data_IF_181621838844
#
_entry.id   IF_181621838844
#
_cell.length_a   1.000
_cell.length_b   1.000
_cell.length_c   1.000
_cell.angle_alpha   90.00
_cell.angle_beta   90.00
_cell.angle_gamma   90.00
#
_symmetry.space_group_name_H-M   'P 1'
#
loop_
_entity.id
_entity.type
_entity.pdbx_description
1 polymer ?
#
# COMPACT_ATOMS: atom_id res chain seq x y z
N UNK A 1 4.08 -17.86 -8.44
CA UNK A 1 3.30 -16.68 -8.01
C UNK A 1 2.38 -16.96 -7.02
N UNK A 2 2.45 -15.72 -6.24
CA UNK A 2 1.66 -16.37 -4.95
C UNK A 2 0.60 -14.29 -5.03
N UNK A 3 -0.57 -14.10 -4.63
CA UNK A 3 -1.49 -13.41 -4.89
C UNK A 3 -1.07 -12.57 -3.23
N UNK A 4 -0.69 -11.16 -3.48
CA UNK A 4 -1.11 -10.75 -1.99
C UNK A 4 -2.16 -9.62 -2.06
N UNK A 5 -2.63 -9.17 -0.85
CA UNK A 5 -2.97 -7.67 -0.82
C UNK A 5 -2.19 -6.73 0.15
N UNK A 6 -1.65 -5.29 -0.96
CA UNK A 6 -0.63 -4.76 0.37
C UNK A 6 -1.79 -3.44 0.11
N UNK A 7 -1.47 -2.77 1.83
CA UNK A 7 -2.11 -1.69 2.11
C UNK A 7 -1.03 -1.06 2.47
N UNK A 8 -0.69 0.04 1.81
CA UNK A 8 0.29 1.28 2.49
C UNK A 8 -0.15 2.31 3.03
N UNK A 9 0.20 2.75 3.83
CA UNK A 9 -0.24 3.99 4.54
C UNK A 9 0.83 4.58 5.21
N UNK A 10 0.74 6.34 3.97
CA UNK A 10 1.86 6.96 3.89
C UNK A 10 1.41 8.36 4.83
N UNK A 11 2.27 8.57 5.37
CA UNK A 11 2.39 10.42 6.38
C UNK A 11 1.60 11.64 5.94
N UNK A 12 0.79 12.23 6.66
CA UNK A 12 -0.24 13.14 6.36
C UNK A 12 0.21 14.45 5.52
N UNK A 13 1.72 14.38 5.60
CA UNK A 13 2.42 15.87 5.43
C UNK A 13 2.72 15.47 3.69
N UNK A 14 2.74 14.55 2.95
CA UNK A 14 3.28 14.52 1.69
C UNK A 14 2.13 15.26 0.89
N UNK A 15 2.81 16.06 -0.65
CA UNK A 15 2.21 16.58 -1.32
C UNK A 15 1.64 15.60 -2.10
N UNK A 16 0.51 15.63 -2.96
CA UNK A 16 0.35 15.18 -4.18
C UNK A 16 1.59 14.23 -5.10
N UNK A 17 2.18 15.12 -5.26
CA UNK A 17 3.42 14.81 -6.19
C UNK A 17 4.31 13.73 -5.23
N UNK A 18 4.66 14.00 -4.38
CA UNK A 18 5.27 13.35 -2.79
C UNK A 18 4.79 11.76 -3.27
N UNK A 19 3.16 12.11 -3.15
CA UNK A 19 2.61 10.69 -2.70
C UNK A 19 2.39 9.65 -4.04
N UNK A 20 2.17 10.78 -5.29
CA UNK A 20 2.35 9.54 -6.70
C UNK A 20 3.71 9.26 -6.75
N UNK A 21 4.80 9.89 -6.59
CA UNK A 21 6.10 9.39 -6.63
C UNK A 21 6.35 7.97 -5.80
N UNK A 22 6.05 8.22 -4.48
CA UNK A 22 6.10 7.00 -3.44
C UNK A 22 4.94 5.82 -3.76
N UNK A 23 4.07 6.35 -4.69
CA UNK A 23 3.17 4.98 -4.72
C UNK A 23 4.32 4.45 -6.03
N UNK A 24 4.21 5.25 -7.23
CA UNK A 24 4.98 4.56 -8.26
C UNK A 24 6.24 3.99 -8.30
N UNK A 25 7.02 4.52 -7.15
CA UNK A 25 8.26 3.94 -6.73
C UNK A 25 8.08 2.34 -6.42
N UNK A 26 6.85 2.03 -5.43
CA UNK A 26 6.22 0.93 -5.12
C UNK A 26 6.02 -0.18 -6.18
N UNK A 27 5.41 0.40 -6.81
CA UNK A 27 5.00 0.15 -8.37
C UNK A 27 6.12 -0.45 -9.34
N UNK A 28 6.85 0.02 -9.31
CA UNK A 28 8.58 0.19 -10.01
C UNK A 28 9.21 -0.89 -9.21
N UNK A 29 9.10 -1.54 -7.98
CA UNK A 29 9.72 -1.90 -7.09
C UNK A 29 9.26 -3.81 -7.55
N UNK A 30 8.06 -3.33 -7.27
CA UNK A 30 7.00 -5.23 -7.79
C UNK A 30 7.51 -5.21 -9.22
N UNK A 31 7.00 -4.28 -10.16
CA UNK A 31 7.61 -4.85 -11.24
C UNK A 31 9.03 -5.65 -11.57
N UNK A 32 10.32 -4.53 -10.77
CA UNK A 32 11.62 -5.38 -10.70
C UNK A 32 11.85 -6.31 -10.01
N UNK A 33 10.94 -6.75 -9.14
CA UNK A 33 11.07 -8.30 -8.58
C UNK A 33 10.02 -9.23 -9.11
N UNK A 34 9.99 -8.64 -10.46
CA UNK A 34 9.07 -10.30 -11.15
C UNK A 34 7.84 -10.05 -10.89
N UNK A 35 6.76 -9.30 -9.96
CA UNK A 35 5.60 -9.34 -9.79
C UNK A 35 4.77 -8.28 -10.69
N UNK A 36 3.52 -8.19 -10.52
CA UNK A 36 2.71 -7.17 -11.13
C UNK A 36 1.71 -6.76 -10.28
N UNK A 37 0.89 -5.34 -10.68
CA UNK A 37 0.02 -4.76 -9.91
C UNK A 37 -1.08 -5.03 -10.62
N UNK A 38 -2.41 -5.95 -10.04
CA UNK A 38 -3.39 -6.61 -10.78
C UNK A 38 -4.20 -5.41 -10.71
N UNK A 39 -4.22 -4.69 -9.70
CA UNK A 39 -5.65 -4.04 -9.02
C UNK A 39 -5.12 -2.63 -8.50
N UNK A 40 -5.15 -1.74 -8.17
CA UNK A 40 -5.44 -0.48 -6.79
C UNK A 40 -6.85 0.15 -7.03
N UNK A 41 -6.59 0.62 -5.47
CA UNK A 41 -7.55 2.02 -5.36
C UNK A 41 -6.82 2.85 -4.09
N UNK A 42 -6.97 4.30 -4.68
CA UNK A 42 -6.26 5.10 -3.36
C UNK A 42 -7.83 5.49 -2.65
N UNK A 43 -7.69 5.53 -1.67
CA UNK A 43 -8.40 5.70 -0.45
C UNK A 43 -8.25 7.04 -0.32
N UNK A 44 -7.01 8.05 0.07
CA UNK A 44 -7.03 9.31 -0.03
C UNK A 44 -6.89 9.77 1.31
N UNK A 45 -6.82 10.76 1.76
CA UNK A 45 -6.12 11.18 3.47
C UNK A 45 -7.45 10.89 4.54
N UNK A 46 -7.30 9.95 5.25
CA UNK A 46 -8.28 9.39 6.29
C UNK A 46 -7.89 10.10 7.82
N UNK A 47 -8.88 9.78 8.26
CA UNK A 47 -8.43 10.11 9.85
C UNK A 47 -7.98 9.11 10.53
N UNK A 48 -7.17 8.79 11.48
CA UNK A 48 -6.40 7.56 12.35
C UNK A 48 -7.36 7.69 13.23
N UNK A 49 -7.42 6.39 13.93
CA UNK A 49 -7.87 6.40 15.18
C UNK A 49 -7.61 6.50 16.22
N UNK A 50 -6.26 6.89 16.19
CA UNK A 50 -5.11 6.94 16.75
C UNK A 50 -3.76 7.48 16.33
N UNK A 51 -3.41 8.33 17.12
CA UNK A 51 -1.64 9.04 16.09
C UNK A 51 -1.13 7.98 15.88
N UNK A 52 -0.41 7.91 14.91
CA UNK A 52 1.32 7.32 14.40
C UNK A 52 1.89 7.73 14.14
N UNK A 53 2.55 7.54 14.39
CA UNK A 53 3.96 8.40 14.34
C UNK A 53 3.88 9.57 14.49
N UNK A 54 3.04 10.41 15.14
CA UNK A 54 2.59 11.95 15.16
C UNK A 54 1.49 12.03 14.04
N UNK A 55 0.90 11.25 13.03
CA UNK A 55 0.03 11.84 12.28
C UNK A 55 -1.59 11.12 12.55
N UNK A 56 -2.27 12.42 12.76
CA UNK A 56 -3.77 12.11 12.85
C UNK A 56 -4.34 11.56 12.00
N UNK A 57 -3.68 11.67 10.26
CA UNK A 57 -4.66 11.25 9.61
C UNK A 57 -3.76 10.59 8.35
N UNK A 58 -3.49 9.90 7.20
CA UNK A 58 -2.45 9.42 6.73
C UNK A 58 -3.39 8.75 5.13
N UNK A 59 -2.20 8.71 4.51
CA UNK A 59 -3.31 8.68 2.77
C UNK A 59 -3.25 6.86 2.99
N UNK A 60 -3.75 6.49 2.18
CA UNK A 60 -4.27 4.90 2.24
C UNK A 60 -4.28 4.58 0.78
N UNK A 61 -3.27 3.57 0.48
CA UNK A 61 -3.11 3.07 -1.07
C UNK A 61 -3.31 1.74 -0.80
N UNK A 62 -4.60 0.68 -1.50
CA UNK A 62 -4.20 -0.60 -1.96
C UNK A 62 -4.16 -1.28 -2.72
N UNK A 63 -3.25 -2.44 -3.01
CA UNK A 63 -3.12 -2.69 -4.13
C UNK A 63 -3.51 -4.30 -4.21
N UNK A 64 -3.87 -4.91 -5.07
CA UNK A 64 -3.70 -6.42 -5.34
C UNK A 64 -2.40 -6.46 -6.15
N UNK A 65 -1.72 -7.51 -5.76
CA UNK A 65 -0.40 -7.82 -6.43
C UNK A 65 -0.23 -9.32 -6.42
N UNK A 66 0.41 -10.21 -7.93
CA UNK A 66 0.74 -10.81 -8.00
C UNK A 66 2.00 -11.08 -7.74
N UNK A 67 3.09 -11.90 -7.00
CA UNK A 67 4.46 -11.53 -7.63
C UNK A 67 5.19 -12.77 -6.53
N UNK A 68 6.37 -13.26 -7.14
CA UNK A 68 7.40 -14.66 -5.89
C UNK A 68 7.28 -14.05 -4.94
N UNK A 69 7.24 -15.40 -3.99
CA UNK A 69 7.00 -15.47 -2.73
C UNK A 69 8.16 -14.39 -2.12
N UNK A 70 9.68 -14.96 -2.53
CA UNK A 70 10.59 -14.15 -2.14
C UNK A 70 10.61 -12.54 -2.14
N UNK A 71 9.71 -12.32 -3.41
CA UNK A 71 9.84 -10.76 -3.57
C UNK A 71 8.83 -9.94 -2.45
N UNK A 72 7.82 -10.41 -2.06
CA UNK A 72 7.29 -9.84 -0.63
C UNK A 72 8.21 -9.40 0.07
N UNK A 73 8.73 -10.37 0.30
CA UNK A 73 9.84 -10.25 1.96
C UNK A 73 10.93 -9.11 1.80
N UNK A 74 11.19 -9.02 0.25
CA UNK A 74 11.78 -7.70 0.21
C UNK A 74 10.96 -6.44 0.35
N UNK A 75 10.11 -6.52 -0.42
CA UNK A 75 9.20 -5.44 -0.39
C UNK A 75 8.90 -5.19 0.85
N UNK A 76 8.63 -6.10 2.05
CA UNK A 76 8.37 -5.52 3.03
C UNK A 76 9.45 -5.07 3.85
N UNK A 77 10.65 -5.40 3.68
CA UNK A 77 12.00 -5.08 4.35
C UNK A 77 12.06 -3.47 3.66
N UNK A 78 12.15 -3.35 2.21
CA UNK A 78 12.28 -2.17 2.18
C UNK A 78 11.71 -0.96 2.83
N UNK A 79 9.82 -1.36 2.43
CA UNK A 79 8.97 -0.55 3.13
C UNK A 79 8.78 0.15 4.65
N UNK A 80 9.92 -1.07 5.64
CA UNK A 80 10.21 -0.63 6.83
C UNK A 80 11.42 0.19 7.04
N UNK A 81 11.52 0.33 5.66
CA UNK A 81 13.13 1.60 6.16
C UNK A 81 12.42 3.06 5.55
N UNK A 82 11.49 3.02 4.62
CA UNK A 82 10.98 4.08 4.12
C UNK A 82 9.95 4.93 5.22
N UNK A 83 10.42 6.17 5.46
CA UNK A 83 10.19 6.84 6.43
C UNK A 83 9.03 7.91 6.02
N UNK A 84 8.65 7.64 4.84
CA UNK A 84 6.89 8.26 4.15
C UNK A 84 5.69 7.25 4.50
N UNK A 85 6.43 5.81 4.65
CA UNK A 85 4.90 4.62 4.96
C UNK A 85 5.30 4.64 6.78
N UNK A 86 4.01 5.26 7.20
CA UNK A 86 3.90 5.02 8.60
C UNK A 86 3.89 3.13 8.89
N UNK A 87 2.73 2.99 8.16
CA UNK A 87 2.41 1.57 8.49
C UNK A 87 2.10 0.83 7.22
N UNK A 88 1.91 -0.55 7.28
CA UNK A 88 1.86 -1.20 5.66
C UNK A 88 1.20 -2.32 6.24
N UNK A 89 0.92 -3.17 5.39
CA UNK A 89 0.33 -4.35 5.60
C UNK A 89 0.10 -5.46 4.75
N UNK A 90 0.74 -6.56 4.26
CA UNK A 90 0.84 -7.38 3.37
C UNK A 90 -0.25 -9.04 3.99
N UNK A 91 -1.16 -9.16 3.09
CA UNK A 91 -1.91 -10.34 3.09
C UNK A 91 -1.46 -11.19 2.24
N UNK A 92 -1.24 -12.77 2.13
CA UNK A 92 -1.38 -13.29 1.06
C UNK A 92 -2.75 -13.80 1.19
N UNK A 93 -3.30 -14.03 -0.47
CA UNK A 93 -4.50 -14.50 -0.29
C UNK A 93 -4.64 -15.16 -1.48
N UNK A 94 -5.50 -16.23 -1.62
CA UNK A 94 -6.01 -17.42 -2.76
C UNK A 94 -6.54 -16.90 -3.93
N UNK A 95 -7.06 -15.81 -3.97
CA UNK A 95 -7.73 -15.06 -4.96
C UNK A 95 -8.43 -13.34 -4.54
N UNK A 96 -8.41 -12.59 -5.35
CA UNK A 96 -8.48 -11.33 -5.06
C UNK A 96 -10.13 -10.97 -4.71
N UNK A 97 -10.74 -10.13 -4.08
CA UNK A 97 -11.68 -9.77 -3.76
C UNK A 97 -11.91 -8.97 -5.24
N UNK A 98 -13.45 -9.14 -5.87
CA UNK A 98 -13.73 -8.50 -7.37
C UNK A 98 -14.60 -7.02 -6.46
N UNK A 99 -15.03 -6.75 -5.55
CA UNK A 99 -15.66 -5.98 -5.11
C UNK A 99 -14.59 -4.64 -4.43
N UNK A 100 -15.38 -3.83 -4.43
CA UNK A 100 -14.46 -2.14 -3.67
C UNK A 100 -14.47 -2.62 -2.58
N UNK A 101 -12.88 -2.78 -1.47
CA UNK A 101 -13.43 -2.75 -0.10
C UNK A 101 -13.96 -1.81 0.41
N UNK A 102 -14.27 -1.93 2.01
CA UNK A 102 -15.36 -1.65 2.73
C UNK A 102 -15.21 0.04 2.44
N UNK A 103 -13.56 0.46 3.26
CA UNK A 103 -12.83 1.50 3.50
C UNK A 103 -13.31 2.66 1.68
N UNK A 104 -13.10 2.17 0.59
CA UNK A 104 -13.27 3.11 0.00
C UNK A 104 -14.69 3.19 -0.24
N UNK A 105 -15.40 2.20 -0.34
CA UNK A 105 -17.13 2.87 -0.37
C UNK A 105 -17.62 3.87 0.63
N UNK A 106 -17.11 3.50 2.42
CA UNK A 106 -17.54 4.11 3.48
C UNK A 106 -16.67 5.07 4.28
N UNK A 107 -16.18 6.28 3.13
CA UNK A 107 -15.11 7.08 3.96
C UNK A 107 -15.99 7.93 5.21
N UNK A 108 -14.79 7.87 5.86
CA UNK A 108 -14.90 8.28 7.32
C UNK A 108 -15.47 9.68 7.10
#
# INVERSE_FOLDING_TARGET
MSLYEHVLIYKQDLSSTQLESEINTHKDLIKELGGEVVYEESWGLRNLAYMIKDNKKAFYQFMNVNMPGDGNDKITAKLNLNQNVIRHISIKVKEFDKTPTQLSKDPE
#
